data_IF_005184921281
#
_entry.id   IF_005184921281
#
_cell.length_a   1.000
_cell.length_b   1.000
_cell.length_c   1.000
_cell.angle_alpha   90.00
_cell.angle_beta   90.00
_cell.angle_gamma   90.00
#
_symmetry.space_group_name_H-M   'P 1'
#
loop_
_entity.id
_entity.type
_entity.pdbx_description
1 polymer ?
#
# COMPACT_ATOMS: atom_id res chain seq x y z
N UNK A 1 17.78 4.23 9.50
CA UNK A 1 17.97 2.79 8.95
C UNK A 1 19.33 2.03 9.41
N UNK A 2 19.44 1.32 9.76
CA UNK A 2 21.21 1.07 10.13
C UNK A 2 21.92 0.30 8.76
N UNK A 3 22.76 0.58 8.70
CA UNK A 3 23.47 0.25 7.32
C UNK A 3 23.67 -1.05 7.88
N UNK A 4 24.24 -1.64 8.65
CA UNK A 4 25.03 -2.86 9.33
C UNK A 4 23.80 -4.19 8.79
N UNK A 5 22.57 -3.43 9.26
CA UNK A 5 21.71 -4.39 8.90
C UNK A 5 21.34 -4.56 7.19
N UNK A 6 21.23 -3.35 6.60
CA UNK A 6 20.80 -3.67 5.18
C UNK A 6 21.80 -4.76 4.74
N UNK A 7 23.03 -4.50 4.66
CA UNK A 7 23.93 -4.87 4.12
C UNK A 7 24.01 -6.55 4.28
N UNK A 8 23.95 -7.14 5.90
CA UNK A 8 23.64 -8.33 6.21
C UNK A 8 22.30 -8.76 5.74
N UNK A 9 21.08 -8.20 5.38
CA UNK A 9 20.03 -8.70 4.74
C UNK A 9 19.76 -8.54 3.38
N UNK A 10 21.08 -8.08 2.81
CA UNK A 10 21.50 -7.66 1.19
C UNK A 10 20.25 -7.04 0.82
N UNK A 11 19.67 -5.94 1.16
CA UNK A 11 18.88 -4.85 1.00
C UNK A 11 19.17 -3.78 0.53
N UNK A 12 20.46 -3.32 -0.34
CA UNK A 12 20.87 -2.17 -0.09
C UNK A 12 19.85 -1.86 -1.80
N UNK A 13 20.31 -2.75 -2.79
CA UNK A 13 19.32 -2.33 -4.10
C UNK A 13 17.96 -1.86 -3.38
N UNK A 14 17.31 -2.22 -2.72
CA UNK A 14 15.99 -2.38 -2.28
C UNK A 14 15.72 -0.78 -2.38
N UNK A 15 16.43 -0.58 -0.78
CA UNK A 15 16.83 0.73 -0.31
C UNK A 15 17.04 2.32 -1.45
N UNK A 16 17.93 1.49 -2.38
CA UNK A 16 18.23 2.61 -3.52
C UNK A 16 17.24 2.62 -4.41
N UNK A 17 16.69 1.99 -4.78
CA UNK A 17 15.32 1.80 -5.24
C UNK A 17 14.23 2.63 -4.66
N UNK A 18 14.05 2.15 -3.32
CA UNK A 18 13.01 3.07 -2.90
C UNK A 18 13.14 4.50 -2.57
N UNK A 19 14.52 5.03 -2.41
CA UNK A 19 14.83 6.29 -2.47
C UNK A 19 14.37 6.69 -3.97
N UNK A 20 14.59 6.38 -4.51
CA UNK A 20 14.53 7.07 -6.42
C UNK A 20 13.38 6.97 -7.04
N UNK A 21 12.43 5.79 -6.46
CA UNK A 21 11.04 6.23 -6.25
C UNK A 21 10.28 6.92 -5.74
N UNK A 22 10.61 7.55 -4.50
CA UNK A 22 10.04 8.40 -3.61
C UNK A 22 10.41 9.76 -3.84
N UNK A 23 11.89 9.85 -4.56
CA UNK A 23 12.75 11.39 -5.07
C UNK A 23 11.90 11.18 -5.97
N UNK A 24 11.42 10.73 -7.15
CA UNK A 24 10.56 11.22 -8.18
C UNK A 24 8.89 11.17 -8.30
N UNK A 25 8.16 11.12 -7.53
CA UNK A 25 6.80 10.89 -7.46
C UNK A 25 6.22 12.31 -6.38
N UNK A 26 5.54 12.60 -7.14
CA UNK A 26 4.68 13.98 -7.28
C UNK A 26 3.28 13.91 -7.35
N UNK A 27 2.94 13.07 -6.47
CA UNK A 27 1.36 12.66 -6.37
C UNK A 27 0.40 12.95 -4.78
N UNK A 28 -0.43 13.61 -4.49
CA UNK A 28 -1.13 13.84 -3.27
C UNK A 28 -1.47 12.97 -2.63
N UNK A 29 -1.55 11.49 -3.16
CA UNK A 29 -1.83 10.11 -2.09
C UNK A 29 -0.54 9.04 -2.69
N UNK A 30 0.63 9.83 -2.43
CA UNK A 30 1.86 9.29 -1.97
C UNK A 30 2.88 10.13 -1.22
N UNK A 31 3.48 9.67 -0.27
CA UNK A 31 4.36 10.43 0.86
C UNK A 31 5.39 11.21 -0.02
N UNK A 32 5.62 12.35 0.33
CA UNK A 32 6.72 13.03 -0.42
C UNK A 32 7.91 12.44 0.05
N UNK A 33 9.13 12.20 -0.70
CA UNK A 33 10.47 12.12 -0.07
C UNK A 33 11.14 13.71 -0.05
N UNK A 34 11.22 14.51 0.73
CA UNK A 34 12.32 16.04 0.64
C UNK A 34 13.56 15.78 0.15
N UNK A 35 14.40 14.68 1.04
CA UNK A 35 15.73 14.95 1.23
C UNK A 35 16.44 13.65 1.61
N UNK A 36 17.56 13.26 1.64
CA UNK A 36 17.91 11.86 1.87
C UNK A 36 19.23 12.53 2.82
N UNK A 37 19.82 11.55 3.69
CA UNK A 37 21.03 12.06 4.48
C UNK A 37 21.58 10.54 4.90
N UNK A 38 22.87 10.33 5.59
CA UNK A 38 24.16 9.62 5.65
C UNK A 38 24.89 10.01 6.47
N UNK A 39 25.42 9.08 7.88
CA UNK A 39 26.87 9.12 8.36
C UNK A 39 27.40 7.89 8.18
N UNK A 40 28.44 7.45 9.06
CA UNK A 40 28.82 6.09 8.94
C UNK A 40 28.32 5.01 9.57
N UNK A 41 26.93 4.97 9.70
CA UNK A 41 25.95 4.36 10.72
C UNK A 41 25.18 3.97 9.88
N UNK A 42 23.94 4.71 9.41
CA UNK A 42 22.58 5.11 9.58
C UNK A 42 22.48 5.45 8.07
N UNK A 43 21.46 5.49 7.31
CA UNK A 43 20.63 6.18 6.47
C UNK A 43 19.57 6.74 7.17
N UNK A 44 18.72 7.90 6.63
CA UNK A 44 18.27 8.57 6.99
C UNK A 44 16.71 9.64 5.65
N UNK A 45 15.72 9.19 5.97
CA UNK A 45 14.66 9.78 4.47
C UNK A 45 13.96 10.68 5.01
N UNK A 46 14.16 12.20 4.81
CA UNK A 46 12.98 13.28 5.17
C UNK A 46 12.25 13.01 4.60
N UNK A 47 10.74 12.74 5.39
CA UNK A 47 9.66 12.71 4.21
C UNK A 47 8.43 13.24 4.87
N UNK A 48 7.91 13.22 3.75
CA UNK A 48 6.19 14.47 4.73
C UNK A 48 6.08 13.50 5.62
N UNK A 49 5.03 14.90 6.78
CA UNK A 49 4.66 14.14 8.53
C UNK A 49 3.23 13.71 7.93
N UNK A 50 2.85 12.83 8.20
CA UNK A 50 1.02 12.64 7.76
C UNK A 50 0.59 12.19 9.47
N UNK A 51 0.40 13.43 10.00
CA UNK A 51 0.18 13.34 11.53
C UNK A 51 -1.05 12.35 11.88
N UNK A 52 -1.99 12.15 10.98
CA UNK A 52 -3.31 11.89 11.12
C UNK A 52 -2.96 10.20 12.02
N UNK A 53 -2.24 9.48 11.63
CA UNK A 53 -1.95 8.57 12.43
C UNK A 53 -2.34 6.93 11.34
N UNK A 54 -2.10 5.85 11.46
CA UNK A 54 -2.13 4.42 10.88
C UNK A 54 -3.88 4.60 10.33
N UNK A 55 -4.17 3.78 9.38
CA UNK A 55 -5.74 3.78 8.79
C UNK A 55 -5.26 2.15 9.62
N UNK A 56 -4.60 1.75 10.12
CA UNK A 56 -4.56 0.39 10.55
C UNK A 56 -5.35 0.46 12.06
N UNK A 57 -4.88 0.98 12.54
CA UNK A 57 -5.33 1.56 14.12
C UNK A 57 -6.40 2.16 13.65
N UNK A 58 -6.73 2.82 13.21
CA UNK A 58 -8.11 3.64 12.87
C UNK A 58 -9.18 1.95 13.20
N UNK A 59 -8.93 1.55 11.80
CA UNK A 59 -9.61 0.06 11.42
C UNK A 59 -9.97 -0.64 12.18
N UNK A 60 -8.17 -0.58 13.63
CA UNK A 60 -8.81 -1.59 14.65
C UNK A 60 -9.55 -1.16 15.70
N UNK A 61 -9.70 -0.12 16.21
CA UNK A 61 -10.20 0.88 16.99
C UNK A 61 -11.78 1.04 16.65
N UNK A 62 -12.07 0.80 14.98
CA UNK A 62 -13.83 0.65 14.63
C UNK A 62 -14.23 -0.08 14.79
N UNK A 63 -13.07 -1.55 14.49
CA UNK A 63 -13.53 -2.96 13.89
C UNK A 63 -13.83 -2.54 12.54
N UNK A 64 -14.66 -2.29 11.67
CA UNK A 64 -14.61 -2.61 10.27
C UNK A 64 -14.88 -0.96 9.98
N UNK A 65 -14.78 -0.25 8.63
CA UNK A 65 -15.58 0.67 8.28
C UNK A 65 -16.83 0.29 7.65
N UNK A 66 -17.54 1.59 7.54
CA UNK A 66 -18.72 1.33 6.41
C UNK A 66 -18.42 1.68 4.61
N UNK A 67 -19.37 1.41 4.14
CA UNK A 67 -19.01 1.31 2.81
C UNK A 67 -18.75 2.66 2.07
N UNK A 68 -19.19 3.81 2.47
CA UNK A 68 -18.72 5.38 2.30
C UNK A 68 -17.26 5.32 2.62
N UNK A 69 -16.66 4.82 3.80
CA UNK A 69 -15.50 5.12 4.23
C UNK A 69 -14.42 4.56 3.70
N UNK A 70 -15.22 3.45 3.32
CA UNK A 70 -14.25 2.39 2.45
C UNK A 70 -13.55 3.06 1.29
N UNK A 71 -15.03 3.26 0.72
CA UNK A 71 -14.44 4.09 -0.92
C UNK A 71 -13.84 5.18 -0.86
N UNK A 72 -14.19 6.12 0.42
CA UNK A 72 -13.03 7.09 0.31
C UNK A 72 -11.68 6.86 0.51
N UNK A 73 -11.27 5.94 1.08
CA UNK A 73 -9.94 5.34 1.08
C UNK A 73 -9.28 4.57 0.13
N UNK A 74 -10.43 3.86 -0.44
CA UNK A 74 -10.12 2.92 -1.83
C UNK A 74 -9.71 3.79 -2.91
N UNK A 75 -10.62 5.58 -2.87
CA UNK A 75 -10.12 6.04 -4.00
C UNK A 75 -8.83 7.15 -3.94
N UNK A 76 -8.48 7.03 -2.54
CA UNK A 76 -7.19 7.28 -2.41
C UNK A 76 -5.86 6.74 -3.14
N UNK A 77 -6.41 5.15 -2.79
CA UNK A 77 -5.32 4.29 -2.87
C UNK A 77 -5.24 4.21 -4.60
N UNK A 78 -6.47 3.77 -5.30
CA UNK A 78 -6.55 3.82 -6.77
C UNK A 78 -6.17 5.23 -7.53
N UNK A 79 -6.24 6.32 -6.80
CA UNK A 79 -5.21 7.55 -7.31
C UNK A 79 -3.96 7.41 -7.50
N UNK A 80 -3.45 6.87 -6.04
CA UNK A 80 -2.13 6.44 -5.81
C UNK A 80 -1.70 5.58 -6.96
N UNK A 81 -2.20 4.82 -6.78
CA UNK A 81 -2.03 3.41 -8.22
C UNK A 81 -2.26 3.77 -9.52
N UNK A 82 -3.46 4.72 -9.85
CA UNK A 82 -3.09 5.39 -11.45
C UNK A 82 -1.93 6.23 -11.63
N UNK A 83 -0.89 7.15 -11.01
CA UNK A 83 0.34 7.69 -10.68
C UNK A 83 1.21 6.82 -10.96
N UNK A 84 1.34 5.86 -10.12
CA UNK A 84 2.59 4.69 -10.57
C UNK A 84 2.71 3.72 -11.24
N UNK A 85 1.38 3.53 -11.94
CA UNK A 85 1.36 2.27 -13.13
C UNK A 85 1.31 2.95 -14.19
N UNK A 86 1.29 4.71 -13.94
CA UNK A 86 1.45 5.25 -15.68
C UNK A 86 3.05 5.53 -15.80
N UNK A 87 3.62 4.67 -14.67
CA UNK A 87 5.02 5.01 -14.64
C UNK A 87 5.99 3.85 -14.68
N UNK A 88 4.88 2.84 -14.79
CA UNK A 88 5.37 1.47 -14.90
C UNK A 88 6.34 0.95 -13.35
N UNK A 89 5.56 1.50 -12.14
CA UNK A 89 6.46 1.86 -11.28
C UNK A 89 4.86 0.70 -10.30
N UNK A 90 5.51 -0.80 -9.57
CA UNK A 90 4.73 -1.96 -8.62
C UNK A 90 4.76 -1.52 -7.37
N UNK A 91 3.69 -1.59 -6.81
CA UNK A 91 3.98 -1.26 -5.32
C UNK A 91 4.39 -2.68 -4.04
N UNK A 92 3.69 -3.54 -4.15
CA UNK A 92 3.66 -4.48 -3.83
C UNK A 92 3.40 -4.95 -2.22
N UNK A 93 3.06 -3.65 -1.67
CA UNK A 93 2.96 -3.93 0.06
C UNK A 93 1.29 -3.05 0.13
N UNK A 94 0.84 -3.31 -0.21
CA UNK A 94 -0.63 -2.69 -0.08
C UNK A 94 -1.19 -2.99 1.05
N UNK A 95 -1.59 -2.47 2.41
CA UNK A 95 -2.22 -3.18 3.45
C UNK A 95 -2.72 -1.73 4.57
N UNK A 96 -3.44 -2.25 5.43
CA UNK A 96 -3.87 -0.50 6.13
C UNK A 96 -2.68 0.25 6.62
N UNK A 97 -1.39 -0.42 7.52
CA UNK A 97 -0.21 -0.13 8.09
C UNK A 97 0.11 0.56 7.08
N UNK A 98 0.49 0.53 5.77
CA UNK A 98 1.36 1.45 4.84
C UNK A 98 0.28 2.30 4.27
N UNK A 99 -0.54 3.04 4.94
CA UNK A 99 -1.61 4.16 4.65
C UNK A 99 -1.68 5.01 5.87
N UNK A 100 -0.93 6.06 5.36
CA UNK A 100 -1.14 7.03 6.61
C UNK A 100 -2.02 7.91 6.56
N UNK A 101 -3.15 8.61 7.14
CA UNK A 101 -3.58 9.65 7.17
C UNK A 101 -3.10 10.89 7.24
N UNK A 102 -3.39 11.98 6.33
CA UNK A 102 -2.41 13.61 6.67
C UNK A 102 -3.65 14.03 7.44
N UNK A 103 -2.96 15.15 8.23
CA UNK A 103 -3.68 16.23 8.79
C UNK A 103 -5.13 16.77 8.57
N UNK A 104 -5.50 16.38 7.26
CA UNK A 104 -7.14 16.75 6.54
C UNK A 104 -7.79 15.50 5.93
N UNK A 105 -6.95 14.40 6.80
CA UNK A 105 -7.98 13.03 7.03
C UNK A 105 -7.84 12.21 5.47
N UNK A 106 -7.00 12.58 4.62
CA UNK A 106 -6.60 12.04 3.26
C UNK A 106 -5.26 10.72 3.70
N UNK A 107 -5.37 9.67 3.04
CA UNK A 107 -4.67 8.57 3.00
C UNK A 107 -3.32 9.09 2.25
N UNK A 108 -2.49 8.93 2.55
CA UNK A 108 -0.80 8.62 1.42
C UNK A 108 -0.56 7.09 1.46
N UNK A 109 0.40 6.63 0.44
CA UNK A 109 0.73 5.16 0.67
C UNK A 109 2.00 5.87 1.25
N UNK A 110 2.78 4.99 1.97
CA UNK A 110 4.40 5.13 2.36
C UNK A 110 4.85 3.94 2.73
N UNK A 111 6.21 3.54 2.62
CA UNK A 111 6.83 2.69 2.82
C UNK A 111 6.86 1.76 1.06
N UNK A 112 7.92 2.45 0.41
CA UNK A 112 8.55 1.67 -0.85
C UNK A 112 9.12 0.64 -1.08
N UNK A 113 9.63 -0.04 0.07
CA UNK A 113 10.80 -1.22 0.68
C UNK A 113 10.88 -2.00 -0.49
N UNK A 114 9.48 -2.39 -1.01
CA UNK A 114 9.05 -3.75 -1.79
C UNK A 114 8.56 -2.90 -3.35
N UNK A 115 8.34 -1.41 -3.75
CA UNK A 115 8.28 -0.54 -4.96
C UNK A 115 9.42 -1.26 -5.77
N UNK A 116 9.03 -1.41 -7.21
CA UNK A 116 9.67 -1.29 -8.34
C UNK A 116 9.38 -0.97 -9.47
N UNK A 117 10.26 -0.01 -9.92
CA UNK A 117 10.35 0.25 -11.54
C UNK A 117 10.06 -1.10 -12.39
N UNK A 118 9.25 -1.47 -13.36
CA UNK A 118 9.44 -2.20 -14.27
C UNK A 118 9.78 -1.78 -15.89
N UNK A 119 10.54 -2.56 -16.48
CA UNK A 119 10.88 -2.27 -18.31
C UNK A 119 9.47 -2.42 -18.48
N UNK A 120 9.07 -2.01 -19.69
CA UNK A 120 7.80 -2.29 -20.76
C UNK A 120 7.26 -3.47 -20.85
N UNK A 121 6.81 -4.33 -20.14
CA UNK A 121 6.28 -5.36 -21.07
C UNK A 121 7.00 -6.70 -20.48
N UNK A 122 7.86 -6.17 -19.25
CA UNK A 122 8.68 -7.03 -18.00
C UNK A 122 8.00 -7.54 -16.62
N UNK A 123 8.22 -8.73 -16.34
CA UNK A 123 7.45 -8.94 -15.34
C UNK A 123 8.82 -8.89 -14.13
N UNK A 124 8.37 -8.99 -12.69
CA UNK A 124 9.51 -9.24 -11.94
C UNK A 124 9.23 -10.79 -10.93
N UNK A 125 10.38 -11.35 -10.46
CA UNK A 125 9.75 -12.55 -9.77
C UNK A 125 10.36 -12.57 -8.29
N UNK A 126 10.69 -11.90 -7.69
CA UNK A 126 11.09 -11.63 -5.75
C UNK A 126 9.51 -11.71 -5.23
N UNK A 127 9.95 -12.97 -4.66
CA UNK A 127 8.64 -12.97 -3.50
C UNK A 127 8.68 -11.81 -2.68
N UNK A 128 7.53 -11.00 -1.96
CA UNK A 128 7.55 -10.53 -1.54
C UNK A 128 6.17 -9.83 -1.02
N UNK A 129 6.08 -9.07 -0.40
CA UNK A 129 4.62 -8.42 0.46
C UNK A 129 4.23 -9.43 1.42
N UNK A 130 2.70 -8.69 2.14
CA UNK A 130 2.09 -9.26 3.25
C UNK A 130 1.94 -10.63 3.08
N UNK A 131 1.56 -11.89 3.90
CA UNK A 131 1.25 -12.92 2.95
C UNK A 131 -0.54 -12.93 2.66
N UNK A 132 -0.97 -12.24 3.46
CA UNK A 132 -2.77 -12.22 2.89
C UNK A 132 -2.95 -11.77 1.89
N UNK A 133 -1.53 -10.41 1.42
CA UNK A 133 -2.38 -9.38 0.38
C UNK A 133 -1.79 -9.62 -1.00
N UNK A 134 -0.31 -10.82 -1.05
CA UNK A 134 -0.05 -11.74 -1.89
C UNK A 134 -1.19 -12.25 -3.29
N UNK A 135 -0.59 -11.87 -4.34
CA UNK A 135 -1.47 -12.47 -5.10
C UNK A 135 -1.06 -13.48 -5.83
N UNK A 136 -1.84 -14.53 -6.53
CA UNK A 136 -1.49 -15.70 -6.63
C UNK A 136 -0.31 -16.35 -7.34
N UNK A 137 -0.34 -15.26 -8.56
CA UNK A 137 0.95 -15.09 -9.43
C UNK A 137 2.18 -15.17 -8.97
N UNK A 138 2.43 -14.26 -7.75
CA UNK A 138 3.14 -14.26 -7.01
C UNK A 138 3.86 -15.86 -5.88
N UNK A 139 2.91 -16.18 -5.50
CA UNK A 139 3.11 -17.18 -4.75
C UNK A 139 3.55 -18.68 -5.95
N UNK A 140 2.83 -18.72 -6.50
CA UNK A 140 3.18 -19.30 -7.66
C UNK A 140 4.34 -19.14 -9.24
N UNK A 141 5.06 -18.21 -8.15
CA UNK A 141 6.28 -17.64 -8.84
C UNK A 141 6.44 -17.85 -10.35
N UNK A 142 4.88 -17.20 -10.70
CA UNK A 142 4.71 -16.87 -12.11
C UNK A 142 5.60 -15.85 -13.42
N UNK A 143 5.77 -15.29 -12.31
CA UNK A 143 6.03 -13.21 -12.86
C UNK A 143 5.22 -12.49 -12.49
N UNK A 144 4.97 -11.51 -11.86
CA UNK A 144 4.12 -10.20 -11.57
C UNK A 144 4.50 -9.13 -12.17
N UNK A 145 3.74 -8.56 -12.17
CA UNK A 145 3.87 -6.66 -12.74
C UNK A 145 2.39 -6.14 -11.90
N UNK A 146 2.28 -4.90 -12.43
CA UNK A 146 1.53 -4.01 -11.95
C UNK A 146 -0.10 -4.50 -11.77
N UNK A 147 -0.17 -5.70 -12.61
CA UNK A 147 -1.76 -6.57 -11.99
C UNK A 147 -1.72 -6.85 -10.59
N UNK A 148 -0.55 -7.30 -9.70
CA UNK A 148 -0.65 -7.80 -8.70
C UNK A 148 -1.16 -6.43 -7.31
N UNK A 149 -1.01 -5.36 -7.50
CA UNK A 149 -1.43 -4.31 -6.58
C UNK A 149 -2.67 -4.52 -6.78
N UNK A 150 -3.83 -4.29 -8.00
CA UNK A 150 -5.52 -4.54 -8.18
C UNK A 150 -5.71 -5.77 -7.24
N UNK A 151 -4.81 -7.08 -6.94
CA UNK A 151 -5.17 -8.11 -6.29
C UNK A 151 -5.49 -7.47 -4.76
N UNK A 152 -3.77 -6.83 -4.57
CA UNK A 152 -4.04 -6.57 -3.00
C UNK A 152 -5.26 -5.28 -2.94
N UNK A 153 -5.36 -4.49 -3.87
CA UNK A 153 -6.44 -3.49 -3.59
C UNK A 153 -7.91 -4.15 -3.74
N UNK A 154 -8.51 -5.55 -3.83
CA UNK A 154 -9.08 -5.79 -3.98
C UNK A 154 -9.38 -6.28 -2.02
N UNK A 155 -7.90 -7.04 -2.00
CA UNK A 155 -7.69 -8.01 -0.32
C UNK A 155 -8.07 -6.20 0.50
N UNK A 156 -7.62 -5.18 0.30
CA UNK A 156 -7.60 -4.33 1.20
C UNK A 156 -9.07 -3.46 1.32
N UNK A 157 -10.04 -3.70 -0.06
CA UNK A 157 -11.39 -3.70 0.07
C UNK A 157 -12.31 -3.91 1.10
N UNK A 158 -12.14 -5.83 1.18
CA UNK A 158 -12.45 -6.55 1.89
C UNK A 158 -12.01 -6.25 3.32
N UNK A 159 -10.93 -5.93 3.50
CA UNK A 159 -10.74 -5.65 5.03
C UNK A 159 -10.80 -4.61 5.99
N UNK A 160 -10.92 -4.01 4.83
CA UNK A 160 -11.80 -2.04 5.41
C UNK A 160 -13.27 -2.29 5.51
N UNK A 161 -14.03 -3.41 5.04
CA UNK A 161 -15.34 -3.41 5.45
C UNK A 161 -15.83 -4.73 6.16
N UNK A 162 -14.50 -5.69 6.18
CA UNK A 162 -14.51 -6.41 7.95
C UNK A 162 -14.02 -6.82 8.86
N UNK A 163 -13.31 -5.55 8.99
CA UNK A 163 -12.03 -5.98 9.78
C UNK A 163 -10.86 -6.64 9.76
N UNK A 164 -11.19 -7.36 8.89
CA UNK A 164 -10.11 -8.96 8.74
C UNK A 164 -10.02 -9.37 7.08
N UNK A 165 -8.96 -9.62 6.58
CA UNK A 165 -8.36 -10.11 5.48
C UNK A 165 -9.18 -11.09 4.86
N UNK A 166 -9.70 -11.65 3.42
CA UNK A 166 -10.67 -12.52 2.87
C UNK A 166 -10.16 -13.79 3.20
N UNK A 167 -8.89 -13.73 2.84
CA UNK A 167 -7.87 -14.81 3.03
C UNK A 167 -7.02 -15.32 4.17
N UNK A 168 -7.44 -16.13 4.93
CA UNK A 168 -6.15 -15.56 6.26
C UNK A 168 -6.37 -17.20 7.10
N UNK A 169 -4.86 -17.80 7.27
CA UNK A 169 -4.94 -19.18 7.62
C UNK A 169 -4.00 -19.18 8.78
N UNK A 170 -4.04 -20.12 9.43
CA UNK A 170 -3.32 -20.04 10.58
C UNK A 170 -1.51 -20.23 10.52
N UNK A 171 -1.04 -19.87 9.64
CA UNK A 171 -0.02 -20.09 9.46
C UNK A 171 0.15 -19.57 8.02
N UNK A 172 1.55 -19.11 7.33
CA UNK A 172 1.88 -18.05 5.94
C UNK A 172 1.18 -19.60 5.01
N UNK A 173 1.41 -20.74 5.55
CA UNK A 173 1.37 -21.76 3.82
C UNK A 173 0.04 -22.06 3.64
N UNK A 174 -1.11 -21.97 5.12
CA UNK A 174 -2.26 -22.43 4.81
C UNK A 174 -3.31 -21.21 4.09
N UNK A 175 -2.76 -19.95 4.73
CA UNK A 175 -3.20 -18.16 3.58
C UNK A 175 -2.84 -18.73 2.62
N UNK A 176 -1.44 -19.00 1.78
CA UNK A 176 -1.30 -19.29 0.79
C UNK A 176 -2.04 -20.16 -0.20
N UNK A 177 -2.37 -21.47 0.34
CA UNK A 177 -3.68 -22.51 -0.33
C UNK A 177 -4.75 -22.14 0.01
N UNK A 178 -5.42 -21.40 0.73
CA UNK A 178 -6.63 -20.12 0.43
C UNK A 178 -6.82 -19.34 -0.39
N UNK A 179 -5.46 -18.20 -0.84
CA UNK A 179 -5.56 -17.97 -1.88
C UNK A 179 -5.38 -18.19 -3.43
N UNK A 180 -5.13 -19.46 -3.43
CA UNK A 180 -4.81 -20.66 -4.64
C UNK A 180 -6.51 -21.00 -4.65
N UNK A 181 -6.90 -20.94 -3.67
CA UNK A 181 -8.65 -21.46 -4.04
C UNK A 181 -9.71 -20.38 -4.68
N UNK A 182 -9.21 -19.66 -4.83
CA UNK A 182 -9.72 -18.22 -5.27
C UNK A 182 -10.76 -16.98 -4.88
N UNK A 183 -10.79 -16.36 -5.32
CA UNK A 183 -11.65 -15.46 -4.33
C UNK A 183 -13.11 -16.22 -4.51
N UNK A 184 -13.47 -16.96 -5.20
CA UNK A 184 -14.93 -17.07 -5.98
C UNK A 184 -15.21 -18.55 -4.55
N UNK A 185 -14.19 -18.55 -3.44
CA UNK A 185 -14.04 -19.25 -2.46
C UNK A 185 -14.16 -19.34 -0.86
N UNK A 186 -14.48 -17.51 -1.09
CA UNK A 186 -14.64 -17.23 0.16
C UNK A 186 -16.42 -16.69 0.27
N UNK A 187 -16.69 -16.96 1.52
CA UNK A 187 -18.16 -16.67 1.68
C UNK A 187 -18.08 -15.16 2.15
N UNK A 188 -18.67 -14.10 1.60
CA UNK A 188 -18.82 -12.63 1.90
C UNK A 188 -19.76 -12.38 2.93
N UNK A 189 -19.58 -11.62 3.73
CA UNK A 189 -20.60 -11.38 4.42
C UNK A 189 -21.88 -10.40 4.27
N UNK A 190 -22.78 -10.51 4.71
CA UNK A 190 -24.09 -9.81 4.29
C UNK A 190 -24.08 -8.54 4.23
N UNK A 191 -23.25 -8.13 5.27
CA UNK A 191 -22.07 -6.48 5.75
C UNK A 191 -22.09 -6.04 4.06
N UNK A 192 -21.51 -6.41 3.47
CA UNK A 192 -20.75 -6.30 2.35
C UNK A 192 -22.32 -5.66 1.22
N UNK A 193 -21.39 -5.08 0.18
CA UNK A 193 -22.45 -4.32 -0.61
C UNK A 193 -22.62 -5.33 -1.28
N UNK A 194 -24.04 -5.72 -2.71
CA UNK A 194 -23.44 -6.26 -3.82
C UNK A 194 -22.37 -5.64 -5.05
N UNK A 195 -22.71 -4.48 -4.62
CA UNK A 195 -21.80 -3.65 -5.57
C UNK A 195 -19.82 -3.87 -5.03
N UNK A 196 -19.72 -3.76 -4.24
CA UNK A 196 -18.66 -3.71 -3.28
C UNK A 196 -18.15 -5.22 -3.35
N UNK A 197 -18.96 -6.40 -2.93
CA UNK A 197 -18.47 -7.61 -3.89
C UNK A 197 -18.38 -8.03 -5.16
N UNK A 198 -18.41 -7.18 -6.10
CA UNK A 198 -18.65 -7.64 -7.00
C UNK A 198 -17.24 -6.67 -7.74
N UNK A 199 -17.20 -5.63 -6.68
CA UNK A 199 -15.72 -5.07 -7.49
C UNK A 199 -14.83 -5.93 -7.32
N UNK A 200 -14.82 -6.14 -5.53
CA UNK A 200 -13.72 -7.24 -4.85
C UNK A 200 -13.73 -8.35 -5.82
N UNK A 201 -14.28 -8.81 -6.64
CA UNK A 201 -14.68 -10.16 -7.21
C UNK A 201 -13.76 -9.71 -8.55
N UNK A 202 -13.90 -9.12 -9.08
CA UNK A 202 -13.36 -8.44 -10.14
C UNK A 202 -11.73 -8.09 -10.32
N UNK A 203 -11.36 -7.33 -9.03
CA UNK A 203 -10.11 -7.02 -8.58
C UNK A 203 -9.57 -8.66 -8.21
N UNK A 204 -9.62 -9.41 -7.20
CA UNK A 204 -9.15 -10.71 -7.23
C UNK A 204 -9.17 -11.87 -7.86
N UNK A 205 -9.36 -11.74 -8.88
CA UNK A 205 -9.65 -12.61 -10.38
C UNK A 205 -7.90 -13.41 -10.32
N UNK A 206 -8.41 -14.30 -10.63
CA UNK A 206 -6.77 -15.42 -10.20
C UNK A 206 -5.60 -15.32 -11.52
N UNK A 207 -6.75 -15.20 -12.77
CA UNK A 207 -5.64 -14.86 -13.90
C UNK A 207 -5.62 -13.27 -13.89
N UNK A 208 -4.41 -12.60 -13.83
CA UNK A 208 -3.81 -11.56 -13.66
C UNK A 208 -4.27 -10.83 -14.58
N UNK A 209 -4.74 -11.17 -15.74
CA UNK A 209 -5.15 -10.19 -17.55
C UNK A 209 -6.54 -10.13 -17.27
N UNK A 210 -7.90 -10.64 -16.17
CA UNK A 210 -8.84 -10.42 -15.75
C UNK A 210 -9.29 -9.77 -14.85
N UNK A 211 -7.97 -9.29 -14.57
CA UNK A 211 -8.00 -8.23 -13.45
C UNK A 211 -9.03 -7.01 -13.84
N UNK A 212 -9.62 -6.29 -13.21
CA UNK A 212 -10.32 -4.77 -13.51
C UNK A 212 -9.21 -3.91 -13.30
N UNK A 213 -8.82 -2.66 -14.63
CA UNK A 213 -7.91 -2.21 -13.75
C UNK A 213 -6.51 -2.53 -14.76
N UNK A 214 -6.22 -3.88 -15.17
CA UNK A 214 -5.38 -4.56 -16.33
C UNK A 214 -5.86 -4.38 -17.42
N UNK A 215 -6.88 -4.37 -17.80
CA UNK A 215 -7.57 -4.73 -19.34
C UNK A 215 -7.29 -3.46 -19.96
N UNK A 216 -7.69 -3.07 -20.91
CA UNK A 216 -7.75 -2.30 -21.69
C UNK A 216 -7.78 -0.79 -21.61
N UNK A 217 -9.09 -0.95 -20.86
CA UNK A 217 -9.46 0.58 -20.08
C UNK A 217 -8.53 1.02 -18.96
N UNK A 218 -7.63 0.22 -18.44
CA UNK A 218 -6.97 0.95 -17.13
C UNK A 218 -7.56 0.97 -15.82
N UNK A 219 -6.93 1.54 -15.27
CA UNK A 219 -7.36 1.91 -13.91
C UNK A 219 -8.94 2.88 -14.18
N UNK A 220 -9.39 3.76 -15.23
CA UNK A 220 -10.32 4.28 -15.41
C UNK A 220 -11.77 3.23 -15.10
N UNK A 221 -11.27 1.79 -15.34
CA UNK A 221 -12.45 1.12 -15.37
C UNK A 221 -12.97 0.63 -13.91
N UNK A 222 -11.72 0.73 -13.03
CA UNK A 222 -12.18 0.62 -11.33
C UNK A 222 -13.11 1.87 -11.26
N UNK A 223 -12.64 3.17 -11.74
CA UNK A 223 -13.57 4.19 -11.19
C UNK A 223 -14.49 4.54 -11.86
N UNK A 224 -15.19 3.72 -12.80
CA UNK A 224 -16.32 3.83 -13.48
C UNK A 224 -17.23 2.48 -13.19
N UNK A 225 -16.55 1.98 -11.82
CA UNK A 225 -17.19 0.47 -11.61
C UNK A 225 -18.09 1.29 -10.52
N UNK A 226 -19.99 0.27 -11.09
CA UNK A 226 -20.89 0.77 -9.57
C UNK A 226 -20.91 1.09 -8.68
N UNK A 227 -19.82 0.51 -8.07
CA UNK A 227 -19.40 0.50 -6.20
C UNK A 227 -19.00 2.25 -6.03
N UNK A 228 -18.23 2.90 -6.81
CA UNK A 228 -18.00 4.17 -7.45
C UNK A 228 -19.18 5.45 -8.24
N UNK A 229 -20.38 4.77 -8.63
CA UNK A 229 -21.50 5.41 -8.64
C UNK A 229 -21.62 6.86 -7.90
N UNK A 230 -21.36 7.94 -8.41
CA UNK A 230 -21.54 9.27 -7.38
C UNK A 230 -20.52 9.92 -6.70
N UNK A 231 -19.08 9.12 -6.94
CA UNK A 231 -18.49 9.46 -6.15
C UNK A 231 -17.06 10.63 -6.80
N UNK A 232 -17.65 11.48 -5.85
CA UNK A 232 -16.55 12.79 -6.87
C UNK A 232 -15.22 12.57 -7.25
N UNK A 233 -14.50 12.05 -8.04
CA UNK A 233 -13.27 12.06 -8.25
C UNK A 233 -12.73 13.17 -8.27
N UNK A 234 -13.20 14.16 -9.48
CA UNK A 234 -12.67 15.42 -9.24
C UNK A 234 -12.37 16.41 -7.94
N UNK A 235 -13.32 16.13 -7.02
CA UNK A 235 -13.61 16.71 -5.57
C UNK A 235 -12.26 15.75 -4.75
N UNK A 236 -11.94 14.55 -5.14
CA UNK A 236 -11.24 14.13 -4.54
C UNK A 236 -9.17 14.35 -4.79
N UNK A 237 -9.10 15.05 -6.01
CA UNK A 237 -7.83 15.24 -6.64
C UNK A 237 -7.77 16.82 -6.34
N UNK A 238 -8.75 17.20 -6.12
CA UNK A 238 -8.38 18.38 -5.44
C UNK A 238 -8.80 18.90 -4.38
N UNK A 239 -8.66 17.67 -3.72
CA UNK A 239 -8.73 17.85 -2.22
C UNK A 239 -9.69 18.87 -1.61
N UNK A 240 -10.94 19.03 -1.88
CA UNK A 240 -12.58 19.41 -1.91
C UNK A 240 -13.36 18.24 -1.22
N UNK A 241 -13.38 17.40 -1.47
CA UNK A 241 -14.17 16.10 -0.60
C UNK A 241 -13.90 16.03 0.62
N UNK A 242 -14.97 16.36 1.67
CA UNK A 242 -15.28 16.16 3.36
C UNK A 242 -14.44 14.46 3.46
N UNK A 243 -13.44 14.23 4.24
CA UNK A 243 -13.22 12.92 4.22
C UNK A 243 -13.80 12.30 5.46
N UNK A 244 -14.34 10.95 5.60
CA UNK A 244 -14.97 10.23 6.30
C UNK A 244 -14.37 9.98 7.94
N UNK A 245 -13.00 10.49 8.00
CA UNK A 245 -12.38 10.45 9.41
C UNK A 245 -11.55 11.75 9.67
N UNK A 246 -12.02 13.01 10.28
CA UNK A 246 -11.27 14.03 10.84
C UNK A 246 -10.04 13.81 11.31
N UNK A 247 -8.43 13.58 11.78
CA UNK A 247 -8.42 13.08 12.64
C UNK A 247 -7.59 14.49 13.25
N UNK A 248 -7.73 14.44 14.71
CA UNK A 248 -7.30 15.56 15.28
C UNK A 248 -6.05 15.61 15.75
N UNK A 249 -5.03 16.57 14.74
CA UNK A 249 -3.91 17.10 14.94
C UNK A 249 -3.91 19.08 15.70
N UNK A 250 -2.96 18.83 16.63
CA UNK A 250 -3.20 19.91 16.98
C UNK A 250 -1.91 21.05 17.13
N UNK A 251 -1.11 20.49 16.28
CA UNK A 251 0.11 21.36 15.83
C UNK A 251 1.26 20.20 15.17
N UNK A 252 2.13 20.98 15.02
CA UNK A 252 2.91 20.08 14.03
C UNK A 252 3.83 18.90 14.64
N UNK A 253 4.15 19.05 15.84
CA UNK A 253 4.39 18.22 17.21
C UNK A 253 3.63 17.28 17.37
N UNK A 254 2.62 17.65 17.11
CA UNK A 254 1.44 16.69 18.04
C UNK A 254 1.13 14.63 17.06
N UNK A 255 1.72 14.18 18.27
CA UNK A 255 1.98 12.45 17.64
C UNK A 255 0.81 11.90 18.66
N UNK A 256 -0.55 12.18 19.05
CA UNK A 256 -1.24 11.59 19.60
C UNK A 256 -2.05 10.88 19.05
N UNK A 257 -2.12 10.60 17.46
CA UNK A 257 -2.43 9.71 16.88
C UNK A 257 -1.84 8.34 16.46
N UNK A 258 -0.55 8.03 17.03
CA UNK A 258 0.07 6.76 17.02
C UNK A 258 0.55 6.46 18.24
N UNK A 259 0.90 4.73 18.21
CA UNK A 259 1.05 4.41 19.11
C UNK A 259 2.38 4.79 19.84
N UNK A 260 2.60 4.63 21.24
CA UNK A 260 3.42 4.96 21.96
C UNK A 260 5.04 4.01 21.73
N UNK A 261 5.88 4.16 21.18
CA UNK A 261 7.10 3.51 21.27
C UNK A 261 7.99 3.72 22.08
N UNK A 262 8.81 3.07 22.88
CA UNK A 262 9.56 3.08 23.90
C UNK A 262 10.93 3.85 22.58
N UNK A 263 11.72 4.67 22.94
CA UNK A 263 12.98 4.85 22.25
C UNK A 263 14.21 4.30 21.87
N UNK A 264 14.17 3.95 20.81
CA UNK A 264 15.68 2.99 20.33
C UNK A 264 16.84 3.02 21.39
N UNK A 265 17.02 1.65 22.25
CA UNK A 265 17.72 1.27 22.92
C UNK A 265 19.04 0.65 22.63
N UNK A 266 18.85 0.20 21.68
CA UNK A 266 20.17 -1.00 20.75
C UNK A 266 21.18 -0.16 20.58
N UNK A 267 22.42 -0.86 21.07
CA UNK A 267 23.29 0.12 20.68
C UNK A 267 23.99 0.04 19.43
N UNK A 268 24.59 1.43 19.28
CA UNK A 268 24.75 2.25 17.84
C UNK A 268 25.51 0.54 16.60
N UNK A 269 24.76 0.91 15.23
CA UNK A 269 25.82 -0.36 14.67
C UNK A 269 27.19 -0.21 14.15
N UNK A 270 28.16 -1.16 13.95
CA UNK A 270 29.75 -0.77 13.29
C UNK A 270 29.06 0.21 12.32
N UNK A 271 30.30 0.82 12.07
CA UNK A 271 30.65 1.65 10.85
C UNK A 271 30.64 0.67 9.81
N UNK A 272 30.19 1.39 8.80
CA UNK A 272 29.79 0.58 7.40
C UNK A 272 29.86 2.11 6.21
N UNK A 273 31.35 1.33 5.79
CA UNK A 273 31.94 2.94 4.66
C UNK A 273 32.42 2.35 3.30
N UNK A 274 31.38 1.25 2.96
CA UNK A 274 31.91 0.66 1.66
C UNK A 274 31.18 1.56 0.63
N UNK A 275 30.76 2.20 1.00
CA UNK A 275 30.42 3.07 -0.32
C UNK A 275 29.17 3.22 -1.49
N UNK A 276 28.15 1.96 -0.85
CA UNK A 276 27.42 1.66 -1.90
C UNK A 276 26.04 2.32 -1.34
N UNK A 277 26.27 3.40 -0.65
CA UNK A 277 25.28 4.46 -0.52
C UNK A 277 25.87 6.03 -0.78
N UNK A 278 26.60 6.02 -1.85
CA UNK A 278 27.33 7.66 -2.20
C UNK A 278 26.36 8.34 -2.54
N UNK A 279 25.04 8.11 -2.93
CA UNK A 279 24.18 8.82 -3.52
C UNK A 279 23.33 9.17 -2.61
N UNK A 280 23.07 8.48 -1.53
CA UNK A 280 22.13 8.61 -0.35
C UNK A 280 21.80 10.16 0.16
#
# INVERSE_FOLDING_TARGET
MKKAQIVETRQQQHIMSEKRIMGEADCDFVVKLFKTFKDRKYLYMLMEACLGGELWTVLRDKGHFDDGTTRFYTACVVEAFDYLHSRNIIYRDLKPENLLLDSQGYVKLVDFGFAKRLDHGRKTWTFCGTPEYVAPEVILNKGHDISADYWSLGVLMFELLTGTPPFTGGDPMKTYNIILKGIDAIEFPRSITRNATALIKKLCRDNPAERLGYQKGGISEIQKHKWFDGFNWEGLRARTLEPPIMPRVQNATDTTNFDEYPPDSDPPPPDDISGWDNDF
#
